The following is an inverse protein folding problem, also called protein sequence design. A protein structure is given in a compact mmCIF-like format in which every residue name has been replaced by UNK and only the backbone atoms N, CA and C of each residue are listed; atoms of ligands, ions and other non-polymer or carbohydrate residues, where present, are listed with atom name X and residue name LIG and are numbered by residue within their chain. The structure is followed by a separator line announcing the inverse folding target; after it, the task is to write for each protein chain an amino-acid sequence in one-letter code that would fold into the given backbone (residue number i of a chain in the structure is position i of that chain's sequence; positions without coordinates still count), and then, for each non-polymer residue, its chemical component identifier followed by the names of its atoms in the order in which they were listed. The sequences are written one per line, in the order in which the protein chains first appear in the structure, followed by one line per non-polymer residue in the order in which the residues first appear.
data_IF_988790473595
#
_entry.id   IF_988790473595
#
_cell.length_a   1.000
_cell.length_b   1.000
_cell.length_c   1.000
_cell.angle_alpha   90.00
_cell.angle_beta   90.00
_cell.angle_gamma   90.00
#
_symmetry.space_group_name_H-M   'P 1'
#
loop_
_entity.id
_entity.type
_entity.pdbx_description
1 polymer ?
#
# COMPACT_ATOMS: atom_id res chain seq x y z
N UNK A 1 -16.86 -10.49 -50.89
CA UNK A 1 -17.99 -11.07 -50.29
C UNK A 1 -17.53 -11.98 -48.83
N UNK A 2 -17.05 -12.81 -49.78
CA UNK A 2 -16.58 -14.23 -48.83
C UNK A 2 -14.89 -13.68 -47.91
N UNK A 3 -14.19 -12.87 -48.58
CA UNK A 3 -13.11 -12.59 -47.85
C UNK A 3 -13.03 -11.94 -46.51
N UNK A 4 -14.49 -11.08 -46.11
CA UNK A 4 -14.96 -9.83 -45.66
C UNK A 4 -15.67 -10.14 -44.21
N UNK A 5 -16.22 -11.61 -44.77
CA UNK A 5 -16.89 -12.47 -43.81
C UNK A 5 -15.79 -13.21 -43.06
N UNK A 6 -15.09 -13.70 -43.63
CA UNK A 6 -14.28 -14.47 -42.80
C UNK A 6 -13.22 -13.53 -41.57
N UNK A 7 -12.93 -12.62 -42.59
CA UNK A 7 -12.29 -11.63 -41.70
C UNK A 7 -13.33 -11.35 -40.36
N UNK A 8 -14.06 -10.77 -40.22
CA UNK A 8 -15.43 -10.37 -38.87
C UNK A 8 -15.12 -11.76 -37.97
N UNK A 9 -15.32 -13.17 -38.76
CA UNK A 9 -15.53 -14.29 -38.01
C UNK A 9 -13.90 -14.93 -37.29
N UNK A 10 -12.91 -14.26 -37.28
CA UNK A 10 -12.04 -14.13 -37.15
C UNK A 10 -12.09 -13.42 -36.30
N UNK A 11 -12.14 -11.86 -36.17
CA UNK A 11 -11.82 -11.08 -34.81
C UNK A 11 -12.62 -11.34 -34.17
N UNK A 12 -13.86 -11.94 -34.38
CA UNK A 12 -15.03 -12.35 -33.44
C UNK A 12 -14.38 -12.69 -32.58
N UNK A 13 -14.15 -14.67 -33.09
CA UNK A 13 -13.24 -15.60 -32.24
C UNK A 13 -12.32 -15.14 -31.85
N UNK A 14 -11.11 -14.54 -32.49
CA UNK A 14 -10.25 -13.72 -31.70
C UNK A 14 -10.24 -12.53 -30.38
N UNK A 15 -11.19 -12.17 -30.67
CA UNK A 15 -11.32 -10.78 -29.23
C UNK A 15 -12.38 -11.54 -28.53
N UNK A 16 -12.83 -12.69 -28.82
CA UNK A 16 -13.89 -13.12 -28.08
C UNK A 16 -13.09 -13.00 -26.45
N UNK A 17 -14.09 -12.69 -25.34
CA UNK A 17 -13.65 -12.77 -24.09
C UNK A 17 -12.57 -11.99 -24.14
N UNK A 18 -12.00 -11.20 -24.80
CA UNK A 18 -10.74 -10.55 -24.08
C UNK A 18 -10.84 -9.01 -23.47
N UNK A 19 -10.57 -9.23 -22.13
CA UNK A 19 -10.38 -8.12 -21.36
C UNK A 19 -10.23 -6.54 -21.61
N UNK A 20 -10.60 -5.56 -21.61
CA UNK A 20 -9.85 -4.37 -22.23
C UNK A 20 -8.34 -3.88 -21.14
N UNK A 21 -7.64 -4.00 -21.98
CA UNK A 21 -6.10 -3.68 -21.80
C UNK A 21 -5.90 -2.09 -21.68
N UNK A 22 -5.81 -1.34 -20.91
CA UNK A 22 -5.23 0.13 -20.12
C UNK A 22 -4.75 0.22 -19.98
N UNK A 23 -3.64 0.74 -20.07
CA UNK A 23 -2.01 1.09 -19.41
C UNK A 23 -2.87 2.29 -18.56
N UNK A 24 -2.44 2.07 -17.06
CA UNK A 24 -3.10 3.10 -15.84
C UNK A 24 -2.78 4.02 -15.85
N UNK A 25 -3.44 5.26 -15.17
CA UNK A 25 -3.39 6.67 -14.73
C UNK A 25 -1.96 6.41 -13.57
N UNK A 26 -0.95 6.62 -13.51
CA UNK A 26 0.54 6.34 -12.80
C UNK A 26 0.17 7.71 -11.84
N UNK A 27 -0.42 8.86 -11.70
CA UNK A 27 -0.74 9.88 -10.79
C UNK A 27 -1.40 11.04 -10.89
N UNK A 28 -0.73 12.20 -10.68
CA UNK A 28 -1.28 13.24 -10.91
C UNK A 28 -0.64 14.03 -12.08
N UNK A 29 -2.38 14.71 -12.92
CA UNK A 29 -1.65 14.77 -14.18
C UNK A 29 -0.48 16.09 -14.25
N UNK A 30 0.30 16.36 -15.34
CA UNK A 30 0.78 17.56 -15.13
C UNK A 30 -0.61 19.02 -15.22
N UNK A 31 -0.63 19.70 -14.67
CA UNK A 31 -1.08 20.95 -14.85
C UNK A 31 -0.85 21.49 -16.29
N UNK A 32 -1.58 21.92 -17.03
CA UNK A 32 -1.50 22.80 -18.27
C UNK A 32 -1.69 22.29 -19.24
N UNK A 33 -1.53 22.56 -20.85
CA UNK A 33 -2.19 22.75 -22.13
C UNK A 33 -1.42 21.22 -22.49
N UNK A 34 -2.49 20.37 -22.91
CA UNK A 34 -2.43 18.51 -23.54
C UNK A 34 -1.00 18.49 -24.51
N UNK A 35 0.33 18.27 -24.66
CA UNK A 35 1.02 18.34 -25.83
C UNK A 35 1.51 17.06 -25.73
N UNK A 36 1.83 16.36 -27.13
CA UNK A 36 2.94 14.98 -27.38
C UNK A 36 4.15 14.80 -26.51
N UNK A 37 4.72 14.54 -25.78
CA UNK A 37 6.14 13.90 -25.00
C UNK A 37 6.44 13.25 -25.88
N UNK A 38 8.06 13.28 -25.56
CA UNK A 38 8.69 11.53 -25.99
C UNK A 38 9.96 11.65 -25.07
N UNK A 39 10.38 10.40 -24.81
CA UNK A 39 11.69 10.04 -24.58
C UNK A 39 11.93 8.55 -25.06
N UNK A 40 13.42 8.97 -25.09
CA UNK A 40 14.41 7.63 -25.71
C UNK A 40 14.83 6.47 -24.96
N UNK A 41 14.15 5.50 -24.89
CA UNK A 41 14.58 4.61 -24.53
C UNK A 41 15.79 4.15 -24.25
N UNK A 42 16.57 4.25 -23.22
CA UNK A 42 18.13 4.01 -22.76
C UNK A 42 18.41 2.51 -23.07
N UNK A 43 18.98 1.83 -23.93
CA UNK A 43 19.03 0.47 -24.53
C UNK A 43 20.27 0.20 -24.51
N UNK A 44 20.98 -0.80 -24.18
CA UNK A 44 22.42 -1.56 -23.83
C UNK A 44 22.43 -1.57 -25.51
N UNK A 45 23.82 -1.77 -26.11
CA UNK A 45 24.59 -1.54 -26.92
C UNK A 45 24.54 -3.21 -26.88
N UNK A 46 24.12 -4.58 -26.67
CA UNK A 46 24.46 -5.61 -26.38
C UNK A 46 24.77 -6.25 -27.95
N UNK A 47 25.68 -7.43 -27.70
CA UNK A 47 25.86 -8.38 -29.33
C UNK A 47 24.83 -8.93 -29.59
N UNK A 48 23.52 -9.18 -28.70
CA UNK A 48 22.15 -10.16 -28.81
C UNK A 48 21.90 -9.26 -29.89
N UNK A 49 21.72 -7.73 -29.88
CA UNK A 49 20.69 -6.27 -29.76
C UNK A 49 21.47 -6.44 -31.48
N UNK A 50 23.05 -6.26 -31.68
CA UNK A 50 23.30 -6.10 -32.75
C UNK A 50 23.01 -6.67 -34.03
N UNK A 51 23.68 -8.36 -33.25
CA UNK A 51 22.90 -9.46 -34.07
C UNK A 51 20.98 -9.60 -34.71
N UNK A 52 20.17 -8.84 -33.63
CA UNK A 52 18.90 -8.52 -34.04
C UNK A 52 18.61 -7.98 -34.97
N UNK A 53 19.44 -6.66 -34.81
CA UNK A 53 19.62 -5.63 -36.09
C UNK A 53 20.53 -5.75 -37.06
N UNK A 54 21.43 -6.98 -37.78
CA UNK A 54 22.34 -7.13 -38.43
C UNK A 54 22.06 -8.20 -39.23
N UNK A 55 21.48 -9.13 -38.75
CA UNK A 55 21.61 -10.74 -39.02
C UNK A 55 19.91 -11.11 -38.92
N UNK A 56 19.48 -10.85 -38.04
CA UNK A 56 17.79 -11.36 -37.52
C UNK A 56 17.23 -10.40 -37.89
N UNK A 57 16.73 -9.42 -38.65
CA UNK A 57 15.94 -8.17 -38.63
C UNK A 57 14.48 -8.57 -38.50
N UNK A 58 14.39 -9.91 -39.01
CA UNK A 58 12.92 -10.54 -38.95
C UNK A 58 12.69 -10.72 -37.81
N UNK A 59 12.56 -11.47 -36.66
CA UNK A 59 12.78 -11.17 -35.38
C UNK A 59 12.56 -10.33 -34.53
N UNK A 60 13.10 -9.11 -35.00
CA UNK A 60 13.18 -8.06 -34.59
C UNK A 60 11.64 -7.31 -33.81
N UNK A 61 10.67 -7.68 -34.72
CA UNK A 61 9.19 -7.13 -34.73
C UNK A 61 8.84 -7.90 -33.66
N UNK A 62 8.24 -9.25 -33.48
CA UNK A 62 8.26 -10.57 -32.48
C UNK A 62 8.73 -10.19 -30.92
N UNK A 63 9.94 -10.02 -31.03
CA UNK A 63 10.15 -9.59 -29.99
C UNK A 63 10.02 -8.37 -28.84
N UNK A 64 9.99 -7.41 -29.99
CA UNK A 64 9.23 -5.97 -30.00
C UNK A 64 8.19 -6.20 -29.18
N UNK A 65 7.04 -6.91 -29.65
CA UNK A 65 5.66 -7.40 -29.91
C UNK A 65 5.46 -8.08 -27.79
N UNK A 66 6.58 -9.04 -27.72
CA UNK A 66 6.54 -9.60 -26.40
C UNK A 66 7.00 -8.92 -25.41
N UNK A 67 8.46 -7.72 -25.61
CA UNK A 67 8.66 -7.06 -24.98
C UNK A 67 7.27 -5.80 -24.63
N UNK A 68 6.60 -5.40 -24.96
CA UNK A 68 5.43 -4.66 -24.76
C UNK A 68 4.26 -5.50 -24.26
N UNK A 69 4.05 -6.45 -24.66
CA UNK A 69 2.99 -7.45 -23.87
C UNK A 69 3.44 -7.78 -21.99
N UNK A 70 4.93 -7.91 -22.10
CA UNK A 70 5.55 -8.19 -20.92
C UNK A 70 5.60 -6.63 -19.97
N UNK A 71 5.90 -5.50 -20.46
CA UNK A 71 5.65 -4.61 -19.82
C UNK A 71 4.03 -4.26 -19.33
N UNK A 72 3.28 -4.64 -20.12
CA UNK A 72 1.67 -4.15 -20.22
C UNK A 72 1.35 -5.15 -18.99
N UNK A 73 1.63 -6.33 -18.85
CA UNK A 73 1.62 -7.76 -17.97
C UNK A 73 2.20 -6.83 -16.30
N UNK A 74 3.04 -5.96 -16.16
CA UNK A 74 3.71 -5.33 -15.16
C UNK A 74 3.11 -4.29 -14.70
N UNK A 75 2.23 -3.07 -15.30
CA UNK A 75 1.27 -2.31 -15.14
C UNK A 75 -0.07 -2.99 -15.26
N UNK A 76 -0.63 -3.36 -15.60
CA UNK A 76 -2.30 -3.77 -15.71
C UNK A 76 -2.38 -5.21 -14.76
N UNK A 77 -1.41 -5.90 -14.58
CA UNK A 77 -1.29 -6.98 -13.84
C UNK A 77 -2.45 -7.93 -14.18
N UNK A 78 -2.89 -7.87 -15.64
CA UNK A 78 -3.44 -8.72 -16.78
C UNK A 78 -2.38 -9.96 -17.40
N UNK A 79 -3.11 -11.16 -16.87
CA UNK A 79 -2.06 -12.12 -18.04
C UNK A 79 -2.55 -12.30 -19.53
N UNK A 80 -3.47 -11.29 -20.43
CA UNK A 80 -4.11 -11.54 -21.28
C UNK A 80 -3.82 -10.15 -21.72
N UNK A 81 -3.26 -9.67 -22.37
CA UNK A 81 -2.71 -8.37 -23.07
C UNK A 81 -3.00 -7.77 -24.64
N UNK A 82 -4.05 -7.14 -24.80
CA UNK A 82 -3.47 -5.97 -26.23
C UNK A 82 -3.60 -4.63 -26.28
N UNK A 83 -3.21 -4.43 -27.40
CA UNK A 83 -2.79 -3.22 -27.55
C UNK A 83 -2.78 -3.18 -29.39
N UNK A 84 -3.03 -1.71 -30.05
CA UNK A 84 -2.76 -1.43 -31.16
C UNK A 84 -1.20 -2.08 -32.14
N UNK A 85 -0.91 -2.08 -32.69
CA UNK A 85 0.28 -2.56 -33.82
C UNK A 85 0.12 -1.77 -35.34
N UNK A 86 1.57 -1.14 -35.40
CA UNK A 86 1.59 -0.70 -36.41
C UNK A 86 3.29 -0.87 -37.24
N UNK A 87 3.09 -1.73 -38.70
CA UNK A 87 4.47 -1.92 -38.79
C UNK A 87 4.28 -1.33 -40.65
N UNK A 88 5.08 0.05 -40.55
CA UNK A 88 5.29 0.45 -41.55
C UNK A 88 6.45 -0.03 -42.34
N UNK A 89 7.00 -1.13 -42.46
CA UNK A 89 8.34 -1.80 -43.83
C UNK A 89 7.06 -2.94 -44.26
N UNK A 90 5.90 -3.51 -44.30
CA UNK A 90 4.83 -4.14 -44.63
C UNK A 90 3.94 -2.76 -44.58
N UNK A 91 2.71 -3.19 -45.99
CA UNK A 91 1.36 -2.21 -45.93
C UNK A 91 0.56 -2.49 -45.41
N UNK A 92 0.96 -3.90 -44.26
CA UNK A 92 -0.36 -4.34 -43.45
C UNK A 92 -0.06 -3.96 -42.13
N UNK A 93 -1.31 -3.24 -41.27
CA UNK A 93 -1.13 -2.49 -40.36
C UNK A 93 -2.31 -3.33 -39.87
N UNK A 94 -1.34 -4.28 -38.39
CA UNK A 94 -2.53 -5.11 -37.64
C UNK A 94 -3.19 -4.07 -36.50
N UNK A 95 -4.84 -3.38 -36.68
CA UNK A 95 -4.60 -2.50 -35.27
C UNK A 95 -4.94 -3.24 -34.43
N UNK A 96 -4.94 -4.46 -33.98
CA UNK A 96 -5.10 -5.20 -32.27
C UNK A 96 -4.00 -6.42 -32.25
N UNK A 97 -3.46 -6.33 -31.79
CA UNK A 97 -2.27 -7.83 -31.38
C UNK A 97 -2.59 -8.05 -29.86
N UNK A 98 -2.90 -9.66 -29.73
CA UNK A 98 -3.60 -9.99 -28.54
C UNK A 98 -2.61 -11.08 -27.85
N UNK A 99 -1.98 -10.85 -27.15
CA UNK A 99 -1.25 -11.90 -26.27
C UNK A 99 -1.49 -12.56 -25.05
N UNK A 100 -1.06 -14.09 -24.78
CA UNK A 100 -1.25 -14.53 -23.34
C UNK A 100 0.22 -14.48 -22.99
N UNK A 101 0.06 -13.75 -21.62
CA UNK A 101 1.64 -13.72 -21.32
C UNK A 101 1.59 -14.31 -19.53
N UNK A 102 1.79 -15.78 -19.71
CA UNK A 102 1.64 -16.56 -18.39
C UNK A 102 2.65 -16.43 -17.73
N UNK A 103 2.71 -16.62 -16.27
CA UNK A 103 3.86 -16.79 -15.06
C UNK A 103 4.67 -17.68 -15.62
N UNK A 104 4.54 -19.39 -16.05
CA UNK A 104 5.10 -20.06 -16.91
C UNK A 104 5.80 -19.87 -18.13
N UNK A 105 5.55 -19.25 -19.06
CA UNK A 105 6.24 -18.81 -20.21
C UNK A 105 7.53 -18.66 -19.97
N UNK A 106 8.15 -19.42 -21.04
CA UNK A 106 9.41 -18.60 -21.19
C UNK A 106 9.76 -17.38 -22.00
N UNK A 107 10.71 -16.50 -22.15
CA UNK A 107 10.98 -15.53 -22.90
C UNK A 107 11.25 -15.70 -24.44
N UNK A 108 11.58 -17.13 -24.56
CA UNK A 108 11.48 -17.35 -26.30
C UNK A 108 10.04 -17.89 -26.48
N UNK A 109 9.16 -18.70 -25.41
CA UNK A 109 8.30 -19.10 -25.99
C UNK A 109 7.05 -18.09 -26.31
N UNK A 110 7.14 -16.73 -25.30
CA UNK A 110 7.15 -15.45 -25.54
C UNK A 110 6.80 -14.77 -27.09
N UNK A 111 8.05 -15.01 -27.37
CA UNK A 111 8.53 -14.42 -29.23
C UNK A 111 7.91 -15.20 -29.79
N UNK A 112 8.05 -16.08 -29.40
CA UNK A 112 7.28 -17.41 -30.66
C UNK A 112 5.50 -17.08 -30.74
N UNK A 113 5.02 -17.18 -29.63
CA UNK A 113 3.71 -16.64 -29.56
C UNK A 113 3.50 -15.06 -30.37
N UNK A 114 4.24 -14.31 -30.40
CA UNK A 114 4.09 -13.21 -30.49
C UNK A 114 4.87 -13.08 -32.35
N UNK A 115 5.47 -14.12 -32.73
CA UNK A 115 5.58 -14.32 -33.64
C UNK A 115 4.03 -15.28 -34.85
N UNK A 116 3.78 -15.90 -34.35
CA UNK A 116 2.83 -16.58 -34.46
C UNK A 116 1.20 -16.12 -34.33
N UNK A 117 1.21 -15.03 -33.53
CA UNK A 117 0.05 -14.41 -33.43
C UNK A 117 0.15 -13.35 -34.95
N UNK A 118 1.23 -12.53 -34.88
CA UNK A 118 1.35 -11.76 -35.93
C UNK A 118 1.08 -12.24 -37.59
N UNK A 119 1.52 -13.81 -37.91
CA UNK A 119 1.27 -14.41 -38.78
C UNK A 119 -0.21 -14.69 -39.03
N UNK A 120 -0.53 -15.43 -38.06
CA UNK A 120 -1.96 -15.42 -37.80
C UNK A 120 -3.56 -14.81 -38.22
N UNK A 121 -2.84 -13.20 -37.48
CA UNK A 121 -3.65 -12.25 -37.70
C UNK A 121 -3.43 -11.06 -39.13
N UNK A 122 -2.00 -11.57 -39.84
CA UNK A 122 -1.66 -10.93 -40.47
C UNK A 122 -2.76 -10.79 -41.90
N UNK A 123 -3.50 -11.91 -42.04
CA UNK A 123 -4.46 -11.71 -43.38
C UNK A 123 -5.69 -11.32 -43.62
N UNK A 124 -6.03 -10.70 -41.85
CA UNK A 124 -7.18 -9.85 -41.94
C UNK A 124 -6.89 -8.33 -41.00
N UNK A 125 -5.81 -8.09 -41.42
CA UNK A 125 -5.69 -6.93 -41.17
C UNK A 125 -6.24 -5.37 -41.09
N UNK A 126 -7.34 -5.67 -42.38
CA UNK A 126 -7.94 -4.28 -43.04
C UNK A 126 -9.53 -4.53 -42.46
N UNK A 127 -10.04 -5.57 -42.23
CA UNK A 127 -11.59 -5.84 -41.47
C UNK A 127 -11.85 -5.79 -40.15
N UNK A 128 -11.06 -4.79 -39.36
CA UNK A 128 -11.17 -4.74 -37.54
C UNK A 128 -12.50 -4.69 -36.98
N UNK A 129 -13.15 -5.03 -35.79
CA UNK A 129 -14.35 -4.78 -35.71
C UNK A 129 -14.49 -2.88 -35.21
N UNK A 130 -15.19 -2.22 -35.29
CA UNK A 130 -15.54 -1.43 -34.48
C UNK A 130 -15.26 -0.75 -33.20
N UNK A 131 -14.99 -2.42 -32.36
CA UNK A 131 -15.04 -2.43 -30.66
C UNK A 131 -14.06 -2.42 -30.56
N UNK A 132 -12.97 -3.03 -31.21
CA UNK A 132 -11.50 -2.54 -31.12
C UNK A 132 -10.78 -1.13 -31.19
N UNK A 133 -11.72 -0.47 -32.79
CA UNK A 133 -11.10 0.90 -33.14
C UNK A 133 -12.19 1.75 -32.43
N UNK A 134 -12.76 1.55 -31.83
CA UNK A 134 -14.03 2.45 -31.88
C UNK A 134 -13.49 3.61 -30.75
N UNK A 135 -15.32 4.14 -30.25
CA UNK A 135 -14.78 5.59 -29.89
C UNK A 135 -14.18 5.40 -28.55
N UNK A 136 -13.39 6.35 -27.83
CA UNK A 136 -12.68 5.84 -26.34
C UNK A 136 -12.99 5.37 -25.19
N UNK A 137 -14.26 5.37 -24.97
CA UNK A 137 -14.80 4.57 -23.66
C UNK A 137 -15.36 3.38 -24.33
N UNK A 138 -15.16 2.58 -25.70
CA UNK A 138 -15.26 1.11 -26.08
C UNK A 138 -14.04 0.20 -26.67
N UNK A 139 -12.99 1.07 -26.98
CA UNK A 139 -11.94 0.35 -27.52
C UNK A 139 -11.31 -0.40 -26.46
N UNK A 140 -10.43 -1.97 -26.83
CA UNK A 140 -9.93 -2.79 -26.08
C UNK A 140 -8.57 -2.42 -25.53
N UNK A 141 -7.98 -1.33 -25.81
CA UNK A 141 -6.72 -1.10 -25.35
C UNK A 141 -6.37 0.61 -25.55
N UNK A 142 -5.78 1.32 -25.24
CA UNK A 142 -5.21 2.33 -24.98
C UNK A 142 -3.83 2.92 -25.38
N UNK A 143 -2.94 1.85 -25.65
CA UNK A 143 -1.19 2.25 -26.01
C UNK A 143 -1.19 1.39 -27.56
N UNK A 144 -0.35 1.64 -28.18
CA UNK A 144 0.02 1.26 -29.36
C UNK A 144 1.64 1.35 -29.80
N UNK A 145 1.86 0.13 -30.12
CA UNK A 145 3.39 -0.45 -30.64
C UNK A 145 3.46 -0.44 -31.67
N UNK A 146 4.68 1.23 -32.15
CA UNK A 146 4.91 0.66 -33.53
C UNK A 146 6.03 0.69 -34.13
N UNK A 147 6.30 -0.14 -35.05
CA UNK A 147 7.61 -0.41 -36.01
C UNK A 147 7.86 0.18 -37.11
N UNK A 148 9.01 0.70 -37.39
CA UNK A 148 9.39 1.42 -38.88
C UNK A 148 10.96 1.12 -38.95
N UNK A 149 11.05 0.59 -40.25
CA UNK A 149 12.23 -0.02 -40.76
C UNK A 149 12.47 1.22 -42.40
N UNK A 150 13.56 1.42 -42.27
CA UNK A 150 14.42 2.18 -43.23
C UNK A 150 14.70 0.88 -44.51
N UNK A 151 14.88 0.80 -45.73
CA UNK A 151 15.37 -0.45 -46.69
C UNK A 151 16.15 0.79 -47.09
N UNK A 152 17.44 0.56 -47.07
CA UNK A 152 18.68 1.12 -48.12
C UNK A 152 18.07 2.58 -48.09
N UNK A 153 19.99 2.93 -48.23
CA UNK A 153 20.28 4.39 -48.23
C UNK A 153 20.24 4.37 -50.16
N UNK A 154 19.83 5.20 -50.11
CA UNK A 154 19.31 5.78 -51.76
C UNK A 154 18.13 5.61 -52.49
N UNK A 155 16.71 4.90 -51.72
CA UNK A 155 15.94 4.95 -52.11
C UNK A 155 15.10 5.77 -51.57
N UNK A 156 14.09 6.70 -52.04
CA UNK A 156 13.12 7.64 -51.45
C UNK A 156 12.22 6.56 -50.26
N UNK A 157 11.72 7.01 -49.45
CA UNK A 157 10.66 5.94 -48.60
C UNK A 157 9.28 5.91 -49.28
N UNK A 158 8.90 4.85 -49.75
CA UNK A 158 7.76 4.60 -50.10
C UNK A 158 6.78 5.25 -49.52
N UNK A 159 6.30 6.73 -49.91
CA UNK A 159 4.95 7.48 -49.69
C UNK A 159 5.71 7.71 -48.21
N UNK A 160 5.02 9.45 -48.41
CA UNK A 160 5.63 10.00 -47.02
C UNK A 160 4.43 9.43 -45.53
N UNK A 161 4.96 8.37 -44.52
CA UNK A 161 4.98 7.85 -44.10
C UNK A 161 5.12 9.20 -42.83
N UNK A 162 4.33 10.23 -42.99
CA UNK A 162 4.14 11.61 -42.57
C UNK A 162 3.82 11.17 -41.03
N UNK A 163 4.80 12.25 -40.10
CA UNK A 163 4.84 12.52 -38.69
C UNK A 163 3.37 11.58 -38.45
N UNK A 164 3.11 10.81 -37.51
CA UNK A 164 2.02 10.81 -37.51
C UNK A 164 1.73 10.78 -35.57
N UNK A 165 0.94 11.76 -35.76
CA UNK A 165 0.94 12.92 -34.28
C UNK A 165 0.34 11.75 -33.51
N UNK A 166 0.57 11.53 -32.39
CA UNK A 166 0.19 10.49 -30.87
C UNK A 166 -1.34 10.95 -31.49
N UNK A 167 -1.92 9.70 -31.61
CA UNK A 167 -3.71 9.61 -31.48
C UNK A 167 -3.91 10.23 -29.65
N UNK A 168 -5.64 11.21 -30.16
CA UNK A 168 -5.55 11.92 -29.08
C UNK A 168 -6.08 10.88 -27.35
N UNK A 169 -6.33 9.65 -28.08
CA UNK A 169 -6.76 8.97 -27.34
C UNK A 169 -5.85 7.56 -26.48
N UNK A 170 -4.25 8.19 -27.51
CA UNK A 170 -3.12 6.98 -26.80
C UNK A 170 -2.90 7.61 -25.90
N UNK A 171 -2.71 6.42 -24.66
CA UNK A 171 -2.08 6.83 -23.51
C UNK A 171 -0.70 6.95 -23.85
N UNK A 172 0.02 5.43 -24.05
CA UNK A 172 1.53 5.35 -24.38
C UNK A 172 1.26 4.92 -25.62
N UNK A 173 2.72 5.94 -26.41
CA UNK A 173 3.27 4.47 -27.90
C UNK A 173 3.77 4.45 -28.10
N UNK A 174 4.82 2.98 -27.90
CA UNK A 174 5.99 2.69 -28.44
C UNK A 174 6.61 2.75 -29.63
N UNK A 175 7.26 3.66 -29.68
CA UNK A 175 8.06 3.84 -31.44
C UNK A 175 9.77 3.71 -31.56
N UNK A 176 9.32 2.14 -32.26
CA UNK A 176 10.92 1.71 -32.23
C UNK A 176 11.69 2.24 -33.97
N UNK A 177 11.94 2.57 -34.38
CA UNK A 177 12.90 3.11 -35.28
C UNK A 177 14.15 2.08 -35.94
N UNK A 178 14.69 1.56 -36.92
CA UNK A 178 15.68 0.34 -37.27
C UNK A 178 16.05 1.31 -38.39
N UNK A 179 16.85 2.15 -38.45
CA UNK A 179 17.89 2.44 -39.93
C UNK A 179 19.86 2.41 -39.64
N UNK A 180 19.75 1.55 -41.08
CA UNK A 180 21.19 1.59 -41.25
C UNK A 180 21.65 0.67 -40.38
N UNK A 181 20.90 -0.52 -39.68
CA UNK A 181 21.36 -1.26 -38.68
C UNK A 181 21.43 -0.89 -37.15
N UNK A 182 21.42 0.23 -37.07
CA UNK A 182 20.78 0.88 -35.05
C UNK A 182 19.32 1.29 -35.02
N UNK A 183 19.07 0.43 -34.00
CA UNK A 183 17.60 0.28 -33.30
C UNK A 183 17.33 1.45 -32.23
N UNK A 184 16.79 2.16 -32.21
CA UNK A 184 15.95 3.11 -31.29
C UNK A 184 14.55 3.10 -30.85
N UNK A 185 14.42 3.03 -29.25
CA UNK A 185 13.30 2.88 -28.73
C UNK A 185 12.95 4.21 -28.33
N UNK A 186 11.41 5.14 -28.71
CA UNK A 186 10.90 5.98 -28.00
C UNK A 186 9.54 5.65 -27.46
N UNK A 187 9.62 6.13 -26.06
CA UNK A 187 8.10 6.14 -25.65
C UNK A 187 7.36 7.78 -25.70
N UNK A 188 6.69 7.49 -26.23
CA UNK A 188 5.88 8.88 -26.56
C UNK A 188 4.09 8.65 -25.60
N UNK A 189 3.78 9.86 -24.68
CA UNK A 189 2.40 10.40 -24.36
C UNK A 189 2.04 11.70 -24.07
N UNK A 190 0.79 11.57 -23.70
CA UNK A 190 0.14 13.07 -23.48
C UNK A 190 0.89 13.81 -22.34
N UNK A 191 1.70 14.64 -22.32
CA UNK A 191 2.22 15.63 -20.73
C UNK A 191 0.49 15.39 -19.71
N UNK A 192 -0.27 15.59 -20.25
CA UNK A 192 -1.39 15.56 -18.78
C UNK A 192 -1.78 13.88 -18.37
N UNK A 193 -0.92 12.89 -18.99
CA UNK A 193 -1.49 11.58 -18.72
C UNK A 193 -0.33 11.35 -17.60
N UNK A 194 1.03 11.64 -17.80
CA UNK A 194 1.99 11.18 -17.16
C UNK A 194 3.25 12.39 -16.79
N UNK A 195 3.28 12.34 -15.98
CA UNK A 195 5.08 13.53 -15.38
C UNK A 195 6.26 12.58 -16.37
N UNK A 196 7.09 13.64 -16.28
CA UNK A 196 8.53 12.83 -16.90
C UNK A 196 9.13 11.64 -15.87
N UNK A 197 9.20 11.95 -14.99
CA UNK A 197 9.72 11.11 -13.83
C UNK A 197 9.18 9.41 -14.27
N UNK A 198 7.64 9.68 -14.34
CA UNK A 198 6.78 8.49 -14.52
C UNK A 198 7.38 7.79 -15.99
N UNK A 199 7.27 8.64 -16.41
CA UNK A 199 8.04 8.42 -18.13
C UNK A 199 9.14 7.77 -18.18
N UNK A 200 9.74 8.45 -17.40
CA UNK A 200 11.82 7.55 -17.23
C UNK A 200 11.04 6.24 -16.21
N UNK A 201 10.88 6.08 -15.08
CA UNK A 201 9.93 4.82 -14.87
C UNK A 201 9.66 3.75 -15.98
N UNK A 202 8.78 4.18 -16.82
CA UNK A 202 8.03 3.47 -17.65
C UNK A 202 9.28 2.88 -19.16
N UNK A 203 10.32 3.65 -19.38
CA UNK A 203 11.08 3.72 -20.30
C UNK A 203 12.02 3.17 -20.11
N UNK A 204 12.57 2.87 -19.09
CA UNK A 204 13.43 2.07 -17.89
C UNK A 204 12.52 0.38 -17.88
N UNK A 205 11.78 0.30 -17.52
CA UNK A 205 11.16 -1.21 -17.49
C UNK A 205 11.50 -1.58 -18.68
N UNK A 206 10.87 -0.05 -19.96
CA UNK A 206 10.85 -1.36 -21.20
C UNK A 206 12.66 -1.75 -21.81
N UNK A 207 13.58 -1.05 -21.38
CA UNK A 207 14.59 -1.05 -21.64
C UNK A 207 14.96 -2.54 -21.26
N UNK A 208 14.62 -3.09 -20.04
CA UNK A 208 15.22 -4.07 -18.90
C UNK A 208 14.16 -5.23 -19.83
N UNK A 209 12.98 -5.14 -19.98
CA UNK A 209 12.15 -6.09 -20.68
C UNK A 209 12.38 -6.63 -22.08
N UNK A 210 12.86 -5.53 -22.93
CA UNK A 210 13.68 -6.00 -23.80
C UNK A 210 15.07 -6.33 -24.23
N UNK A 211 15.92 -5.99 -23.13
CA UNK A 211 17.15 -6.90 -22.79
C UNK A 211 16.76 -8.35 -22.41
N UNK A 212 15.98 -8.59 -21.33
CA UNK A 212 15.54 -9.48 -20.82
C UNK A 212 15.27 -10.36 -21.77
N UNK A 213 14.17 -10.23 -22.93
CA UNK A 213 13.88 -10.88 -23.87
C UNK A 213 14.78 -11.17 -24.61
N UNK A 214 15.43 -10.66 -25.11
CA UNK A 214 16.82 -10.77 -26.00
C UNK A 214 18.11 -11.55 -25.96
N UNK A 215 18.48 -11.21 -24.63
CA UNK A 215 19.45 -12.32 -23.60
C UNK A 215 18.84 -13.34 -23.08
N UNK A 216 17.76 -13.45 -22.60
CA UNK A 216 17.59 -14.74 -21.71
C UNK A 216 16.51 -15.67 -21.83
N UNK A 217 16.35 -16.38 -22.89
CA UNK A 217 15.40 -16.79 -23.65
C UNK A 217 14.84 -17.82 -22.65
N UNK A 218 15.15 -18.36 -21.56
CA UNK A 218 14.88 -19.18 -20.70
C UNK A 218 14.26 -18.60 -19.34
N UNK A 219 14.16 -17.67 -18.94
CA UNK A 219 13.34 -17.23 -18.10
C UNK A 219 12.59 -17.17 -18.40
N UNK A 220 11.65 -17.37 -17.15
CA UNK A 220 10.17 -17.43 -16.99
C UNK A 220 9.29 -16.15 -16.92
N UNK A 221 7.93 -15.63 -17.63
CA UNK A 221 7.65 -14.44 -17.77
C UNK A 221 7.25 -13.85 -15.86
N UNK A 222 7.07 -14.92 -15.25
CA UNK A 222 6.69 -14.67 -13.43
C UNK A 222 8.19 -14.59 -12.64
N UNK A 223 9.16 -14.94 -13.18
CA UNK A 223 10.42 -14.64 -13.02
C UNK A 223 11.07 -13.44 -13.45
N UNK A 224 10.38 -12.89 -14.20
CA UNK A 224 10.52 -11.60 -14.67
C UNK A 224 10.82 -10.28 -13.71
N UNK A 225 11.89 -9.57 -12.83
CA UNK A 225 11.90 -8.79 -11.87
C UNK A 225 11.70 -7.48 -12.75
N UNK A 226 10.47 -6.38 -12.65
CA UNK A 226 10.31 -5.51 -13.02
C UNK A 226 10.61 -4.26 -12.28
N UNK A 227 11.26 -4.43 -11.39
CA UNK A 227 11.80 -3.15 -10.59
C UNK A 227 13.34 -3.02 -11.01
N UNK A 228 13.69 -1.73 -11.66
CA UNK A 228 14.77 -1.15 -11.93
C UNK A 228 15.44 -0.07 -10.65
N UNK A 229 16.60 0.29 -11.27
CA UNK A 229 17.61 1.32 -10.23
C UNK A 229 16.93 2.32 -10.24
N UNK A 230 15.95 2.89 -11.65
CA UNK A 230 15.08 4.25 -11.14
C UNK A 230 14.25 4.01 -9.92
N UNK A 231 13.20 2.79 -10.53
CA UNK A 231 12.14 2.43 -9.25
C UNK A 231 13.20 2.17 -7.40
N UNK A 232 14.11 1.75 -7.83
CA UNK A 232 14.70 1.05 -6.28
C UNK A 232 15.26 3.05 -6.01
N UNK A 233 15.84 3.64 -6.33
CA UNK A 233 15.69 4.87 -6.17
C UNK A 233 14.69 5.47 -5.26
N UNK A 234 13.53 5.40 -6.18
CA UNK A 234 12.92 6.40 -5.80
C UNK A 234 12.55 5.97 -4.21
N UNK A 235 12.07 4.58 -4.86
CA UNK A 235 11.76 3.71 -3.25
C UNK A 235 12.52 3.95 -2.14
N UNK A 236 13.78 3.77 -1.92
CA UNK A 236 14.89 4.79 -1.04
C UNK A 236 14.35 5.70 -0.96
N UNK A 237 14.12 6.80 -1.70
CA UNK A 237 13.77 8.00 -1.43
C UNK A 237 12.72 8.82 -0.87
N UNK A 238 11.69 7.69 -0.91
CA UNK A 238 10.34 7.61 0.21
C UNK A 238 10.62 7.45 1.37
N UNK A 239 11.73 6.85 1.20
CA UNK A 239 11.90 5.94 2.73
C UNK A 239 13.19 6.34 3.90
N UNK A 240 13.34 7.58 2.83
CA UNK A 240 14.28 8.71 3.39
C UNK A 240 13.99 9.45 4.59
N UNK A 241 14.29 8.99 5.73
CA UNK A 241 13.50 9.63 6.71
C UNK A 241 14.14 8.83 8.21
N UNK A 242 15.07 9.82 8.85
CA UNK A 242 15.49 9.23 9.79
C UNK A 242 14.26 8.43 10.70
N UNK A 243 14.71 7.22 11.23
CA UNK A 243 14.10 6.34 11.84
C UNK A 243 14.62 6.80 13.73
N UNK A 244 14.04 7.42 14.48
CA UNK A 244 14.08 7.52 15.92
C UNK A 244 13.38 6.88 16.40
N UNK A 245 13.87 5.85 17.31
CA UNK A 245 13.25 4.96 18.23
C UNK A 245 12.96 5.69 19.60
N UNK A 246 12.17 5.70 20.44
CA UNK A 246 11.97 6.18 21.60
C UNK A 246 12.04 4.91 22.40
N UNK A 247 13.75 4.80 23.03
CA UNK A 247 13.15 2.95 23.86
C UNK A 247 12.76 3.88 25.40
N UNK A 248 11.54 3.93 25.42
CA UNK A 248 10.72 4.30 26.87
C UNK A 248 9.41 3.38 27.18
N UNK A 249 8.79 3.52 28.12
CA UNK A 249 7.63 3.24 28.07
C UNK A 249 6.90 4.00 28.55
N UNK A 250 5.52 4.27 27.77
CA UNK A 250 4.52 5.05 27.63
C UNK A 250 3.92 5.71 28.98
N UNK A 251 3.37 4.94 29.84
CA UNK A 251 4.01 5.20 31.33
C UNK A 251 4.83 6.34 32.00
N UNK A 252 6.27 5.66 31.79
CA UNK A 252 7.29 6.84 32.16
C UNK A 252 7.62 8.39 31.47
N UNK A 253 6.71 8.48 30.17
CA UNK A 253 6.74 9.55 29.57
C UNK A 253 5.65 10.09 30.22
N UNK A 254 4.60 9.85 29.82
CA UNK A 254 3.50 10.18 31.16
C UNK A 254 3.84 10.94 32.46
N UNK A 255 4.37 10.01 32.97
CA UNK A 255 5.24 10.34 34.47
C UNK A 255 6.16 11.73 34.37
N UNK A 256 7.14 11.47 33.41
CA UNK A 256 8.11 12.82 33.43
C UNK A 256 7.26 14.24 32.83
N UNK A 257 5.84 13.97 31.83
CA UNK A 257 5.06 14.88 31.95
C UNK A 257 4.37 15.75 33.21
N UNK A 258 4.34 14.76 34.48
CA UNK A 258 3.66 14.72 35.36
C UNK A 258 4.20 15.45 36.35
N UNK A 259 5.74 15.51 36.11
CA UNK A 259 6.97 15.99 37.25
C UNK A 259 6.58 17.56 36.57
N UNK A 260 6.70 17.39 35.40
CA UNK A 260 7.07 18.87 34.79
C UNK A 260 5.98 19.80 35.10
N UNK A 261 4.64 19.26 34.54
CA UNK A 261 3.35 20.09 34.76
C UNK A 261 2.50 19.70 35.46
N UNK A 262 2.38 19.18 37.01
CA UNK A 262 2.05 19.17 37.71
C UNK A 262 0.55 19.31 38.33
N UNK A 263 -0.01 20.64 38.06
CA UNK A 263 -0.63 21.24 38.42
C UNK A 263 -1.46 22.05 36.95
N UNK A 264 -0.94 21.47 36.21
CA UNK A 264 -2.06 21.38 34.50
C UNK A 264 -3.29 20.42 34.58
N UNK A 265 -4.28 20.41 33.63
CA UNK A 265 -5.15 19.70 33.91
C UNK A 265 -4.95 18.57 32.40
N UNK A 266 -5.03 17.60 32.99
CA UNK A 266 -4.59 16.10 32.41
C UNK A 266 -5.67 15.61 31.71
N UNK A 267 -6.99 15.32 32.35
CA UNK A 267 -7.92 14.85 31.55
C UNK A 267 -9.21 16.27 32.68
N UNK A 268 -9.97 15.95 31.36
CA UNK A 268 -11.34 17.13 31.99
C UNK A 268 -12.68 16.19 31.28
N UNK A 269 -12.85 15.57 32.09
CA UNK A 269 -14.21 14.24 31.43
C UNK A 269 -15.50 14.88 32.03
N UNK A 270 -16.47 14.30 31.76
CA UNK A 270 -17.91 14.61 32.63
C UNK A 270 -18.16 14.19 33.67
N UNK A 271 -17.77 12.72 33.75
CA UNK A 271 -17.47 12.45 35.29
C UNK A 271 -16.44 12.92 36.19
N UNK A 272 -15.50 14.04 36.36
CA UNK A 272 -14.53 15.11 36.54
C UNK A 272 -13.29 15.17 35.69
N UNK A 273 -12.44 16.13 36.34
CA UNK A 273 -11.01 16.89 35.91
C UNK A 273 -9.93 16.08 36.56
N UNK A 274 -9.12 15.68 36.13
CA UNK A 274 -7.55 15.44 37.22
C UNK A 274 -6.69 16.49 36.31
N UNK A 275 -5.85 16.76 37.74
CA UNK A 275 -4.53 17.52 37.13
C UNK A 275 -3.65 15.92 36.70
N UNK A 276 -2.47 16.47 35.85
CA UNK A 276 -1.19 15.04 35.64
C UNK A 276 -0.87 14.65 36.92
N UNK A 277 -0.71 15.64 38.62
CA UNK A 277 0.11 15.10 39.47
C UNK A 277 -1.63 13.84 40.28
N UNK A 278 -2.24 14.51 40.13
CA UNK A 278 -3.21 13.77 40.89
C UNK A 278 -3.92 12.48 39.76
N UNK A 279 -3.49 12.55 38.45
CA UNK A 279 -3.42 11.37 37.49
C UNK A 279 -2.45 10.39 37.61
N UNK A 280 -1.04 10.74 38.01
CA UNK A 280 -0.19 10.12 38.11
C UNK A 280 0.19 9.30 39.11
N UNK A 281 -0.66 10.23 40.70
CA UNK A 281 -0.81 9.70 42.01
C UNK A 281 -1.79 8.45 42.13
N UNK A 282 -2.99 8.50 41.42
CA UNK A 282 -4.05 7.97 40.95
C UNK A 282 -3.91 6.75 40.49
N UNK A 283 -3.22 6.71 39.52
CA UNK A 283 -2.77 5.46 38.90
C UNK A 283 -1.39 4.83 39.33
N UNK A 284 -0.39 5.79 40.11
CA UNK A 284 -0.12 4.75 40.85
C UNK A 284 -0.34 3.57 41.96
N UNK A 285 -1.25 4.11 42.84
CA UNK A 285 -2.18 3.94 43.44
C UNK A 285 -2.97 2.36 43.22
N UNK A 286 -3.77 2.71 42.22
CA UNK A 286 -3.92 1.53 41.53
C UNK A 286 -2.95 0.46 40.98
N UNK A 287 -1.98 0.66 39.98
CA UNK A 287 -1.27 0.08 40.08
C UNK A 287 -0.47 -0.97 40.86
N UNK A 288 -0.76 -0.66 42.31
CA UNK A 288 -0.25 -1.28 43.37
C UNK A 288 -1.18 -2.68 43.48
N UNK A 289 -2.21 -1.96 43.63
CA UNK A 289 -3.52 -2.88 43.69
C UNK A 289 -3.79 -3.62 42.58
N UNK A 290 -3.17 -3.79 41.07
CA UNK A 290 -2.96 -4.50 40.26
C UNK A 290 -2.04 -5.26 39.85
N UNK A 291 -0.65 -5.28 40.92
CA UNK A 291 0.15 -5.77 41.18
C UNK A 291 0.17 -6.89 42.24
N UNK A 292 -0.80 -6.47 43.33
CA UNK A 292 -1.82 -7.20 44.31
C UNK A 292 -2.34 -8.73 43.57
N UNK A 293 -2.89 -8.40 42.72
CA UNK A 293 -3.81 -9.16 42.01
C UNK A 293 -3.14 -9.99 40.83
N UNK A 294 -1.82 -9.92 40.83
CA UNK A 294 -0.83 -10.84 39.57
C UNK A 294 -0.58 -9.73 38.32
N UNK A 295 -0.96 -8.94 37.90
CA UNK A 295 -0.41 -7.74 36.77
C UNK A 295 0.82 -7.71 37.07
N UNK A 296 1.40 -7.81 35.50
CA UNK A 296 2.78 -7.99 35.83
C UNK A 296 3.02 -7.60 34.30
N UNK A 297 4.58 -7.75 33.61
CA UNK A 297 4.93 -7.99 32.67
C UNK A 297 4.30 -9.04 31.35
N UNK A 298 3.84 -8.58 30.34
CA UNK A 298 3.07 -9.76 29.53
C UNK A 298 1.73 -10.02 30.17
N UNK A 299 1.41 -9.66 30.83
CA UNK A 299 -0.16 -9.78 31.78
C UNK A 299 -1.24 -8.87 30.66
N UNK A 300 -1.89 -9.71 29.82
CA UNK A 300 -3.36 -8.84 29.48
C UNK A 300 -4.11 -8.67 30.41
N UNK A 301 -4.70 -7.46 30.70
CA UNK A 301 -6.11 -7.19 30.98
C UNK A 301 -6.34 -6.36 30.32
N UNK A 302 -7.90 -6.95 30.30
CA UNK A 302 -8.97 -6.74 29.68
C UNK A 302 -9.75 -5.57 30.49
N UNK A 303 -9.76 -4.27 29.61
CA UNK A 303 -10.84 -2.78 30.07
C UNK A 303 -11.81 -2.66 28.99
N UNK A 304 -13.16 -3.03 30.42
CA UNK A 304 -14.21 -2.38 29.68
C UNK A 304 -14.94 -0.99 30.08
N UNK A 305 -14.89 -0.56 29.98
CA UNK A 305 -15.59 0.94 30.03
C UNK A 305 -16.46 1.89 29.48
N UNK A 306 -16.99 2.67 29.58
CA UNK A 306 -17.91 3.34 28.93
C UNK A 306 -16.77 4.85 29.22
N UNK A 307 -17.45 5.81 28.16
CA UNK A 307 -15.81 6.94 27.58
C UNK A 307 -16.03 7.79 29.50
N UNK A 308 -14.97 7.35 30.33
CA UNK A 308 -15.18 8.45 31.31
C UNK A 308 -13.51 8.65 31.50
N UNK A 309 -13.09 9.29 32.29
CA UNK A 309 -11.63 9.44 33.20
C UNK A 309 -11.18 7.80 33.48
N UNK A 310 -11.55 7.02 34.09
CA UNK A 310 -11.51 5.76 34.68
C UNK A 310 -11.32 4.76 33.72
N UNK A 311 -11.55 4.70 32.55
CA UNK A 311 -10.71 4.35 31.47
C UNK A 311 -9.55 4.44 31.21
N UNK A 312 -8.90 5.94 31.14
CA UNK A 312 -7.66 6.53 31.11
C UNK A 312 -6.88 5.96 32.09
N UNK A 313 -7.38 6.44 33.33
CA UNK A 313 -7.02 5.82 34.32
C UNK A 313 -5.86 4.11 34.33
N UNK A 314 -7.40 4.10 34.45
CA UNK A 314 -6.92 1.83 34.11
C UNK A 314 -5.98 1.76 33.09
N UNK A 315 -5.76 2.30 32.03
CA UNK A 315 -4.69 1.76 30.77
C UNK A 315 -3.74 2.24 31.42
N UNK A 316 -3.63 3.50 32.31
CA UNK A 316 -2.18 3.91 32.74
C UNK A 316 -2.06 2.85 34.07
N UNK A 317 -2.64 2.44 34.65
CA UNK A 317 -2.55 1.51 36.00
C UNK A 317 -1.95 0.50 35.75
N UNK A 318 -2.29 -0.06 34.20
CA UNK A 318 -2.23 -1.39 34.07
C UNK A 318 -0.69 -1.38 33.67
N UNK A 319 -0.53 -0.54 32.66
CA UNK A 319 0.35 -0.21 32.56
C UNK A 319 1.87 0.24 33.30
N UNK A 320 2.03 0.90 34.03
CA UNK A 320 2.29 0.85 35.38
C UNK A 320 2.52 -0.66 36.04
N UNK A 321 1.78 -1.25 36.34
CA UNK A 321 1.89 -2.56 36.86
C UNK A 321 2.86 -3.55 36.38
N UNK A 322 3.06 -3.11 34.53
CA UNK A 322 3.79 -4.09 34.06
C UNK A 322 2.96 -4.52 32.74
N UNK A 323 1.67 -4.56 32.78
CA UNK A 323 0.98 -5.12 32.18
C UNK A 323 0.75 -4.74 30.65
N UNK A 324 -0.19 -5.46 29.80
CA UNK A 324 -0.75 -4.94 28.31
C UNK A 324 -2.36 -4.35 28.53
N UNK A 325 -3.02 -3.39 28.66
CA UNK A 325 -4.29 -3.35 28.53
C UNK A 325 -4.63 -4.05 27.62
N UNK A 326 -6.01 -4.08 27.34
CA UNK A 326 -6.72 -5.24 26.14
C UNK A 326 -8.63 -4.04 26.23
N UNK A 327 -8.61 -3.00 25.10
CA UNK A 327 -9.47 -2.43 25.32
C UNK A 327 -11.36 -3.19 24.57
N UNK A 328 -11.90 -3.62 25.53
CA UNK A 328 -13.22 -4.66 25.24
C UNK A 328 -14.34 -3.35 25.29
N UNK A 329 -15.14 -3.78 23.96
CA UNK A 329 -16.76 -3.12 24.14
C UNK A 329 -17.92 -3.66 24.75
N UNK A 330 -18.04 -2.68 25.86
CA UNK A 330 -19.52 -3.48 27.09
C UNK A 330 -20.49 -3.95 25.98
N UNK A 331 -20.61 -3.09 24.81
CA UNK A 331 -21.98 -3.60 23.80
C UNK A 331 -22.11 -4.92 23.62
N UNK A 332 -20.72 -5.32 23.41
CA UNK A 332 -20.96 -6.79 22.53
C UNK A 332 -21.66 -7.53 23.50
N UNK A 333 -21.95 -8.82 23.05
CA UNK A 333 -22.54 -10.26 23.68
C UNK A 333 -21.47 -10.80 24.56
N UNK A 334 -22.05 -11.29 25.99
CA UNK A 334 -21.36 -11.87 26.65
C UNK A 334 -20.37 -12.73 26.85
N UNK A 335 -20.85 -13.62 25.52
CA UNK A 335 -19.92 -15.68 24.79
C UNK A 335 -19.12 -14.85 24.01
N UNK A 336 -19.16 -13.72 23.10
CA UNK A 336 -18.35 -12.96 22.50
C UNK A 336 -17.47 -12.41 23.74
N UNK A 337 -16.91 -11.38 24.64
CA UNK A 337 -16.35 -11.35 25.55
C UNK A 337 -15.87 -12.68 26.30
N UNK A 338 -16.46 -13.64 27.09
CA UNK A 338 -16.20 -14.92 27.08
C UNK A 338 -14.39 -15.16 26.02
N UNK A 339 -15.34 -15.61 25.18
CA UNK A 339 -13.93 -15.81 24.15
C UNK A 339 -12.85 -15.18 23.71
N UNK A 340 -13.30 -13.80 24.10
CA UNK A 340 -11.64 -12.99 23.88
C UNK A 340 -11.24 -13.02 25.45
N UNK A 341 -11.63 -13.34 26.76
CA UNK A 341 -10.38 -13.28 27.41
C UNK A 341 -10.13 -14.52 27.64
N UNK A 342 -10.66 -16.19 26.91
CA UNK A 342 -10.17 -17.01 27.16
C UNK A 342 -9.30 -17.13 25.75
N UNK A 343 -9.05 -16.21 25.16
CA UNK A 343 -7.96 -15.93 23.84
C UNK A 343 -6.61 -15.12 24.53
N UNK A 344 -7.19 -14.51 25.41
CA UNK A 344 -6.04 -13.95 25.99
C UNK A 344 -5.55 -14.26 27.29
N UNK A 345 -5.95 -16.00 27.47
CA UNK A 345 -5.81 -16.22 29.14
C UNK A 345 -5.50 -15.47 30.23
N UNK A 346 -6.81 -14.60 30.05
CA UNK A 346 -6.76 -13.20 31.17
C UNK A 346 -7.76 -13.87 32.35
N UNK A 347 -7.29 -13.48 33.59
CA UNK A 347 -7.84 -14.04 34.97
C UNK A 347 -9.08 -12.53 35.17
N UNK A 348 -8.08 -11.35 35.09
CA UNK A 348 -8.59 -10.03 35.52
C UNK A 348 -9.57 -9.26 34.68
N UNK A 349 -10.53 -8.55 34.74
CA UNK A 349 -10.95 -7.39 33.74
C UNK A 349 -11.28 -6.42 35.06
N UNK A 350 -10.99 -5.00 34.19
CA UNK A 350 -11.70 -3.71 34.68
C UNK A 350 -12.82 -3.31 33.91
N UNK A 351 -13.44 -2.28 34.16
CA UNK A 351 -14.67 -2.26 33.95
C UNK A 351 -15.50 -0.99 34.50
N UNK A 352 -16.07 0.20 33.94
CA UNK A 352 -17.05 0.89 35.04
C UNK A 352 -17.99 0.30 35.63
N UNK A 353 -18.19 0.87 36.84
CA UNK A 353 -19.22 -0.23 38.34
C UNK A 353 -20.11 -0.46 37.81
N UNK A 354 -21.18 0.10 37.18
CA UNK A 354 -22.66 -0.59 36.31
C UNK A 354 -22.85 -1.64 35.73
N UNK A 355 -21.05 -1.93 35.02
CA UNK A 355 -21.02 -3.08 33.92
C UNK A 355 -20.57 -4.12 34.97
N UNK A 356 -20.63 -4.22 36.29
CA UNK A 356 -19.41 -4.99 36.91
C UNK A 356 -20.55 -6.38 37.12
N UNK A 357 -21.91 -5.83 37.17
CA UNK A 357 -22.91 -7.32 37.50
C UNK A 357 -23.26 -7.80 36.50
N UNK A 358 -22.84 -7.13 35.20
CA UNK A 358 -23.18 -7.77 33.96
C UNK A 358 -22.22 -8.90 33.45
N UNK A 359 -21.11 -8.16 33.57
CA UNK A 359 -19.72 -8.69 33.69
C UNK A 359 -18.76 -10.08 34.39
N UNK A 360 -19.79 -10.42 35.29
CA UNK A 360 -20.17 -10.88 36.67
C UNK A 360 -19.34 -11.93 35.80
N UNK A 361 -19.87 -12.76 34.35
CA UNK A 361 -19.14 -14.43 34.33
C UNK A 361 -18.06 -14.33 33.42
N UNK A 362 -17.66 -13.00 32.90
CA UNK A 362 -16.65 -13.10 31.70
C UNK A 362 -15.29 -13.32 32.15
N UNK A 363 -14.49 -13.08 32.88
CA UNK A 363 -13.68 -13.37 33.94
C UNK A 363 -13.53 -14.02 35.01
N UNK A 364 -12.60 -14.36 35.49
CA UNK A 364 -12.62 -14.73 37.04
C UNK A 364 -12.50 -13.76 37.99
N UNK A 365 -12.62 -12.44 37.88
CA UNK A 365 -11.78 -11.60 38.67
C UNK A 365 -12.84 -10.48 37.98
N UNK A 366 -13.65 -9.53 38.45
CA UNK A 366 -13.64 -8.53 37.97
C UNK A 366 -13.76 -7.42 38.91
N UNK A 367 -12.61 -6.56 37.90
CA UNK A 367 -12.27 -4.86 39.20
C UNK A 367 -13.17 -3.99 39.08
N UNK A 368 -14.25 -3.67 39.08
CA UNK A 368 -15.18 -2.03 39.01
C UNK A 368 -14.24 -0.96 39.42
N UNK A 369 -13.90 -0.14 38.58
CA UNK A 369 -12.96 1.23 38.89
C UNK A 369 -13.77 2.28 39.04
N UNK A 370 -14.33 2.91 40.13
CA UNK A 370 -14.42 4.44 40.39
C UNK A 370 -13.85 5.02 41.51
N UNK A 371 -14.89 5.98 41.74
CA UNK A 371 -14.88 6.82 43.46
C UNK A 371 -14.41 5.74 44.41
N UNK A 372 -15.44 5.19 44.40
CA UNK A 372 -15.26 3.83 45.88
C UNK A 372 -14.25 3.31 45.73
N UNK A 373 -13.35 2.74 45.01
CA UNK A 373 -12.62 1.57 45.19
C UNK A 373 -11.30 2.42 45.36
N UNK A 374 -11.26 3.87 44.97
CA UNK A 374 -9.84 5.36 44.88
C UNK A 374 -9.96 5.13 46.30
N UNK A 375 -11.46 5.46 47.26
CA UNK A 375 -11.18 5.85 48.49
C UNK A 375 -10.71 4.41 49.35
N UNK A 376 -10.36 3.16 48.90
CA UNK A 376 -10.08 2.23 49.89
C UNK A 376 -8.57 1.47 49.62
N UNK A 377 -8.22 2.58 48.37
CA UNK A 377 -6.72 2.18 47.95
C UNK A 377 -5.71 2.57 48.81
N UNK A 378 -4.66 2.21 49.47
CA UNK A 378 -3.88 2.33 50.41
C UNK A 378 -3.87 4.23 50.12
N UNK A 379 -3.17 5.05 50.75
CA UNK A 379 -2.88 6.37 50.68
C UNK A 379 -1.45 6.40 51.85
N UNK A 380 -0.60 7.69 51.27
CA UNK A 380 0.28 8.11 51.76
C UNK A 380 1.61 8.02 50.96
N UNK A 381 3.07 8.33 51.10
CA UNK A 381 3.87 8.56 50.33
C UNK A 381 4.09 7.34 49.25
N UNK A 382 4.16 6.16 49.98
CA UNK A 382 4.21 4.89 49.83
C UNK A 382 3.73 4.73 48.64
N UNK A 383 2.48 4.98 48.38
CA UNK A 383 1.28 4.34 47.67
C UNK A 383 1.13 5.29 46.32
N UNK A 384 1.59 6.58 46.79
CA UNK A 384 2.42 7.21 45.13
C UNK A 384 3.07 6.80 44.65
N UNK A 385 3.91 5.99 45.05
CA UNK A 385 5.38 6.15 44.86
C UNK A 385 4.88 5.65 43.46
N UNK A 386 5.79 6.17 42.25
CA UNK A 386 5.91 6.04 40.86
C UNK A 386 6.64 4.41 40.87
N UNK A 387 6.34 3.48 40.42
CA UNK A 387 7.20 2.21 40.35
C UNK A 387 7.02 1.81 38.93
N UNK A 388 7.35 1.15 37.63
CA UNK A 388 7.20 0.65 36.58
C UNK A 388 8.12 -0.56 36.94
N UNK A 389 7.45 -2.26 36.32
CA UNK A 389 7.84 -3.20 35.87
C UNK A 389 7.97 -3.82 34.53
N UNK A 390 7.34 -2.86 33.60
CA UNK A 390 7.38 -2.63 32.44
C UNK A 390 8.84 -2.74 31.79
N UNK A 391 9.15 -3.50 30.62
CA UNK A 391 10.41 -2.89 29.71
C UNK A 391 10.11 -2.09 28.50
N UNK A 392 10.62 -1.28 27.60
CA UNK A 392 9.78 -0.41 26.28
C UNK A 392 9.64 -1.77 25.38
N UNK A 393 10.55 -2.74 25.48
CA UNK A 393 9.91 -4.19 24.91
C UNK A 393 8.81 -4.75 25.26
N UNK A 394 8.08 -4.83 26.12
CA UNK A 394 7.55 -5.44 26.97
C UNK A 394 5.93 -5.20 26.25
N UNK A 395 4.94 -5.81 25.97
CA UNK A 395 3.73 -5.31 25.90
C UNK A 395 2.91 -4.30 26.20
N UNK A 396 2.49 -3.30 25.66
CA UNK A 396 2.04 -2.22 26.43
C UNK A 396 0.22 -2.35 26.49
N UNK A 397 -0.06 -2.91 24.62
CA UNK A 397 -1.73 -3.30 24.51
C UNK A 397 -1.81 -4.47 23.49
N UNK A 398 -3.11 -4.45 23.48
CA UNK A 398 -3.84 -5.31 22.59
C UNK A 398 -4.57 -5.01 21.77
N UNK A 399 -4.90 -4.72 20.44
CA UNK A 399 -6.28 -4.41 20.08
C UNK A 399 -7.07 -5.47 18.99
N UNK A 400 -8.00 -5.68 19.12
CA UNK A 400 -8.52 -7.04 18.69
C UNK A 400 -8.69 -6.44 17.17
N UNK A 401 -9.03 -6.93 16.13
CA UNK A 401 -9.07 -6.95 14.43
C UNK A 401 -10.07 -7.83 14.23
N UNK A 402 -11.11 -7.41 13.20
CA UNK A 402 -12.24 -9.16 12.40
C UNK A 402 -11.19 -9.92 11.84
N UNK A 403 -10.92 -10.81 11.98
CA UNK A 403 -10.07 -11.71 11.13
C UNK A 403 -10.82 -12.19 10.02
N UNK A 404 -10.02 -12.37 8.81
CA UNK A 404 -10.39 -13.06 7.81
C UNK A 404 -11.48 -14.02 7.82
N UNK A 405 -10.94 -14.81 8.87
CA UNK A 405 -11.59 -16.26 9.36
C UNK A 405 -12.76 -16.29 10.21
N UNK A 406 -13.07 -14.92 10.49
CA UNK A 406 -14.51 -14.69 11.70
C UNK A 406 -13.83 -14.72 12.91
N UNK A 407 -12.48 -15.13 13.22
CA UNK A 407 -12.32 -15.26 14.29
C UNK A 407 -11.05 -14.20 14.72
N UNK A 408 -11.48 -13.25 16.17
CA UNK A 408 -10.57 -11.97 16.23
C UNK A 408 -9.21 -12.49 16.54
N UNK A 409 -8.76 -11.64 15.84
CA UNK A 409 -6.75 -11.79 15.87
C UNK A 409 -6.49 -10.33 16.88
N UNK A 410 -5.99 -10.91 17.74
CA UNK A 410 -5.11 -9.64 18.64
C UNK A 410 -3.97 -9.14 18.00
N UNK A 411 -3.94 -7.39 17.76
CA UNK A 411 -2.64 -7.29 17.59
C UNK A 411 -1.92 -6.76 18.60
N UNK A 412 -0.70 -7.20 19.31
CA UNK A 412 0.35 -6.74 20.23
C UNK A 412 1.13 -5.59 19.84
N UNK A 413 0.92 -4.42 20.70
CA UNK A 413 1.89 -3.51 20.46
C UNK A 413 2.68 -2.78 21.60
N UNK A 414 4.34 -3.22 21.51
CA UNK A 414 5.16 -2.84 22.40
C UNK A 414 5.34 -1.64 23.08
N UNK A 415 6.15 -1.23 24.28
CA UNK A 415 5.36 0.38 24.65
C UNK A 415 6.75 1.39 23.47
N UNK A 416 7.70 0.99 23.14
CA UNK A 416 9.03 1.33 21.95
C UNK A 416 8.58 1.82 20.97
N UNK A 417 7.44 0.86 20.42
CA UNK A 417 6.35 0.92 19.45
C UNK A 417 5.72 2.36 19.28
N UNK A 418 4.98 1.84 20.24
CA UNK A 418 4.11 3.43 20.40
C UNK A 418 5.08 4.80 20.72
N UNK A 419 6.04 4.76 21.44
CA UNK A 419 6.54 5.66 21.91
C UNK A 419 7.44 6.20 20.50
N UNK A 420 8.00 5.45 19.41
CA UNK A 420 8.68 6.06 18.67
C UNK A 420 7.62 6.33 17.46
N UNK A 421 6.14 5.67 17.54
CA UNK A 421 5.25 6.52 16.21
C UNK A 421 4.51 7.72 17.08
N UNK A 422 4.17 7.81 18.69
CA UNK A 422 4.01 9.36 18.99
C UNK A 422 4.90 10.31 19.22
N UNK A 423 6.20 10.24 18.75
CA UNK A 423 7.14 11.09 18.84
C UNK A 423 7.22 11.61 17.42
N UNK A 424 6.76 10.64 16.33
CA UNK A 424 6.94 10.68 14.97
C UNK A 424 5.26 11.94 14.23
N UNK A 425 4.40 11.17 15.09
CA UNK A 425 3.46 11.62 14.64
C UNK A 425 2.76 12.77 15.58
N UNK A 426 3.46 13.28 16.06
CA UNK A 426 2.86 14.57 17.38
C UNK A 426 2.75 15.83 16.92
N UNK A 427 3.77 15.87 15.93
CA UNK A 427 4.22 17.24 15.27
C UNK A 427 2.96 17.63 13.94
N UNK A 428 3.12 16.80 13.25
CA UNK A 428 2.49 16.89 11.80
C UNK A 428 0.77 16.59 12.62
N UNK A 429 0.84 16.08 13.46
CA UNK A 429 -1.35 16.39 14.27
C UNK A 429 -1.20 17.42 15.25
N UNK A 430 0.06 18.81 14.98
CA UNK A 430 -0.20 19.54 15.55
C UNK A 430 -0.60 19.24 17.11
N UNK A 431 -0.51 18.41 18.10
CA UNK A 431 -0.53 17.92 19.08
C UNK A 431 0.47 18.86 20.16
N UNK A 432 0.60 19.79 20.87
CA UNK A 432 1.39 20.57 21.59
C UNK A 432 1.10 21.42 22.42
N UNK A 433 1.62 21.71 23.24
CA UNK A 433 1.11 21.92 24.94
C UNK A 433 0.11 23.57 24.50
N UNK A 434 -0.34 23.63 25.65
CA UNK A 434 -1.60 24.47 25.29
C UNK A 434 -2.91 24.06 24.48
N UNK A 435 -3.10 23.09 24.01
CA UNK A 435 -3.78 22.13 23.13
C UNK A 435 -4.68 21.62 24.25
N UNK A 436 -6.38 21.19 23.41
CA UNK A 436 -6.96 20.36 24.19
C UNK A 436 -7.94 19.24 23.02
N UNK A 437 -7.27 18.08 23.89
CA UNK A 437 -7.64 17.24 22.27
C UNK A 437 -8.77 15.67 22.74
N UNK A 438 -9.79 16.00 21.73
CA UNK A 438 -10.46 15.18 21.77
C UNK A 438 -10.74 13.65 21.66
N UNK A 439 -11.23 12.58 22.67
CA UNK A 439 -11.63 11.37 22.49
C UNK A 439 -12.45 11.28 21.67
N UNK A 440 -12.19 10.85 20.69
CA UNK A 440 -13.43 10.68 19.31
C UNK A 440 -13.41 9.08 19.19
N UNK A 441 -12.88 8.44 18.89
CA UNK A 441 -12.62 7.05 18.21
C UNK A 441 -13.23 5.92 19.19
N UNK A 442 -14.18 4.96 18.94
CA UNK A 442 -14.07 3.82 19.83
C UNK A 442 -13.20 3.23 20.42
N UNK A 443 -12.84 2.88 21.68
CA UNK A 443 -11.88 2.50 22.57
C UNK A 443 -11.25 1.04 21.95
N UNK A 444 -12.12 0.00 21.48
CA UNK A 444 -11.81 -0.95 20.80
C UNK A 444 -10.17 -0.22 19.34
N UNK A 445 -10.30 0.47 18.83
CA UNK A 445 -9.93 1.44 17.45
C UNK A 445 -8.46 1.64 18.29
N UNK A 446 -7.17 1.45 17.57
CA UNK A 446 -6.25 1.61 17.68
C UNK A 446 -6.04 3.43 17.29
N UNK A 447 -7.16 4.33 16.76
CA UNK A 447 -6.57 5.47 16.40
C UNK A 447 -7.31 6.22 17.75
N UNK A 448 -8.12 5.56 18.51
CA UNK A 448 -8.19 5.49 19.96
C UNK A 448 -7.24 6.45 20.63
N UNK A 449 -6.05 5.08 20.73
CA UNK A 449 -4.61 5.46 21.36
C UNK A 449 -3.67 6.69 21.03
N UNK A 450 -3.99 6.50 19.95
CA UNK A 450 -3.36 8.03 19.42
C UNK A 450 -4.35 9.50 19.91
N UNK A 451 -5.50 9.59 20.16
CA UNK A 451 -5.93 10.43 20.44
C UNK A 451 -5.95 10.61 22.22
N UNK A 452 -5.88 9.47 23.02
CA UNK A 452 -5.52 9.41 24.42
C UNK A 452 -4.44 9.70 24.79
N UNK A 453 -3.40 8.13 24.51
CA UNK A 453 -2.12 8.53 24.97
C UNK A 453 -0.97 9.75 24.29
N UNK A 454 -1.00 9.67 22.97
CA UNK A 454 0.01 10.84 22.50
C UNK A 454 -0.21 12.14 23.18
N UNK A 455 -1.72 12.52 23.55
CA UNK A 455 -1.61 13.84 24.20
C UNK A 455 -1.36 14.30 25.86
N UNK A 456 -1.29 12.97 26.34
CA UNK A 456 -1.16 12.93 27.52
C UNK A 456 0.41 13.06 27.81
N UNK A 457 1.51 12.18 26.94
CA UNK A 457 2.81 12.25 26.61
C UNK A 457 3.53 13.27 26.34
N UNK A 458 3.03 14.33 25.82
CA UNK A 458 3.10 15.71 25.59
C UNK A 458 2.34 16.85 26.33
N UNK A 459 1.84 16.78 27.31
CA UNK A 459 1.63 17.49 28.28
C UNK A 459 -0.21 18.03 27.84
N UNK A 460 -0.82 17.53 27.51
CA UNK A 460 -2.22 18.43 26.39
C UNK A 460 -3.38 17.56 26.93
N UNK A 461 -3.95 18.16 27.62
CA UNK A 461 -5.78 17.87 28.23
C UNK A 461 -6.66 17.60 27.47
N UNK A 462 -7.11 16.20 27.74
CA UNK A 462 -7.89 15.01 26.98
C UNK A 462 -9.24 15.20 27.64
N UNK A 463 -9.96 15.16 26.73
CA UNK A 463 -11.37 15.40 26.57
C UNK A 463 -11.96 13.36 26.21
N UNK A 464 -12.02 12.65 27.07
CA UNK A 464 -12.59 11.36 26.74
C UNK A 464 -13.66 11.32 26.82
#
# INVERSE_FOLDING_TARGET
MQSSRDSSAHWESHLADVAPCYFPRLGASTSGPKRPMTIKVALDQTQALKELCESNTAALPAALRATWSLVLRCYTGAEDVCFGYQDTATTAVLPVARLAVEDDTEMSRLIETAQNEYENSLPFHGDVPPSANGPVGHRLYNTILSFRSAAKVGTAPLSRAANMALPEDCRVRLMTKLMSGRMSIFLEWWSVDMTMEQAMGVASTVAKAFKTVITSPSISVGAFDSLTPLHLKQIMRWNDYPLKTVNRCIHEVIHDVAIRLPDDEAICAWDGSLSFKELDHLTSRLSHKLVELGVGPEVRVPLCFDKSKWNVVSMIAVMKAGGAFVPFDPSHPIPRLQGLVKALDASLLLCSAHHSQHLASVAETILPVDDALVKELPSGPDAIRFTSRAKPNNAAYVIFTSGSTGEPKGTLLEHVAFCSSAAAHCGPLHVSEGSRNLQFAAHTFDASLVEILTPLMQGVCLHP
#
